data_IF_158796919983
#
_entry.id   IF_158796919983
#
_cell.length_a   1.000
_cell.length_b   1.000
_cell.length_c   1.000
_cell.angle_alpha   90.00
_cell.angle_beta   90.00
_cell.angle_gamma   90.00
#
_symmetry.space_group_name_H-M   'P 1'
#
loop_
_entity.id
_entity.type
_entity.pdbx_description
1 polymer ?
#
# COMPACT_ATOMS: atom_id res chain seq x y z
N UNK A 1 14.22 0.58 -15.82
CA UNK A 1 13.85 1.51 -14.85
C UNK A 1 12.57 1.80 -15.31
N UNK A 2 11.96 2.02 -16.58
CA UNK A 2 10.52 2.44 -16.86
C UNK A 2 9.62 1.68 -16.30
N UNK A 3 9.82 0.26 -17.08
CA UNK A 3 9.36 -1.09 -16.65
C UNK A 3 8.90 -1.54 -15.06
N UNK A 4 9.88 -1.42 -14.18
CA UNK A 4 9.95 -1.34 -12.84
C UNK A 4 8.98 -0.54 -12.27
N UNK A 5 8.62 0.93 -12.81
CA UNK A 5 8.13 1.54 -12.27
C UNK A 5 6.66 1.43 -12.43
N UNK A 6 6.52 1.19 -13.94
CA UNK A 6 4.88 0.78 -14.46
C UNK A 6 4.07 -0.36 -13.57
N UNK A 7 5.11 -1.39 -13.10
CA UNK A 7 5.02 -2.61 -12.37
C UNK A 7 4.58 -2.35 -11.02
N UNK A 8 5.57 -1.36 -10.64
CA UNK A 8 4.76 -0.97 -8.81
C UNK A 8 3.73 0.02 -8.81
N UNK A 9 3.42 0.62 -9.96
CA UNK A 9 1.82 1.62 -9.88
C UNK A 9 0.94 0.78 -10.54
N UNK A 10 0.97 -0.40 -11.19
CA UNK A 10 0.36 -1.19 -11.47
C UNK A 10 -0.15 -2.31 -10.09
N UNK A 11 0.67 -2.46 -9.33
CA UNK A 11 0.60 -2.99 -8.20
C UNK A 11 -0.28 -2.43 -6.88
N UNK A 12 0.25 -1.05 -6.66
CA UNK A 12 0.00 -0.05 -5.96
C UNK A 12 -1.76 0.02 -6.68
N UNK A 13 -2.42 -0.08 -7.58
CA UNK A 13 -3.70 0.34 -8.14
C UNK A 13 -4.36 -1.37 -8.16
N UNK A 14 -3.89 -2.34 -8.09
CA UNK A 14 -4.15 -3.79 -8.01
C UNK A 14 -4.68 -3.30 -6.65
N UNK A 15 -4.35 -2.96 -5.28
CA UNK A 15 -4.27 -3.13 -4.03
C UNK A 15 -5.81 -2.26 -3.85
N UNK A 16 -5.50 -1.48 -4.47
CA UNK A 16 -7.25 0.17 -4.64
C UNK A 16 -8.44 -0.96 -5.06
N UNK A 17 -7.80 -1.77 -5.92
CA UNK A 17 -9.21 -2.36 -6.93
C UNK A 17 -9.82 -3.45 -6.14
N UNK A 18 -9.27 -4.03 -5.22
CA UNK A 18 -9.77 -5.25 -4.50
C UNK A 18 -11.08 -4.87 -3.33
N UNK A 19 -12.41 -4.77 -4.06
CA UNK A 19 -13.50 -4.60 -3.13
C UNK A 19 -14.08 -5.63 -3.83
N UNK A 20 -13.89 -7.01 -2.86
CA UNK A 20 -15.04 -7.95 -2.92
C UNK A 20 -14.38 -9.55 -3.01
N UNK A 21 -12.65 -9.72 -3.21
CA UNK A 21 -12.88 -10.84 -3.56
C UNK A 21 -11.14 -11.39 -2.36
N UNK A 22 -11.29 -10.93 -1.19
CA UNK A 22 -10.01 -10.52 -0.70
C UNK A 22 -8.57 -11.35 -0.28
N UNK A 23 -8.99 -12.72 -0.19
CA UNK A 23 -8.59 -13.66 0.53
C UNK A 23 -7.27 -14.12 -0.55
N UNK A 24 -7.64 -14.67 -1.65
CA UNK A 24 -7.06 -15.47 -2.63
C UNK A 24 -6.12 -14.38 -3.79
N UNK A 25 -5.88 -12.98 -3.34
CA UNK A 25 -5.24 -12.20 -4.48
C UNK A 25 -4.29 -11.32 -3.75
N UNK A 26 -3.83 -11.06 -2.41
CA UNK A 26 -3.09 -10.25 -1.42
C UNK A 26 -1.69 -10.93 -0.82
N UNK A 27 -2.31 -12.57 -0.69
CA UNK A 27 -0.83 -13.12 -0.86
C UNK A 27 0.11 -13.71 -1.98
N UNK A 28 -0.52 -13.52 -3.40
CA UNK A 28 -0.28 -13.36 -4.85
C UNK A 28 0.61 -11.82 -4.84
N UNK A 29 0.74 -11.20 -4.19
CA UNK A 29 1.86 -9.63 -4.64
C UNK A 29 2.92 -9.78 -3.93
N UNK A 30 2.95 -9.86 -2.57
CA UNK A 30 4.08 -10.08 -1.87
C UNK A 30 4.90 -10.91 -2.25
N UNK A 31 4.51 -12.08 -2.71
CA UNK A 31 5.08 -12.86 -2.78
C UNK A 31 5.81 -13.06 -4.29
N UNK A 32 5.26 -12.08 -5.56
CA UNK A 32 5.72 -11.55 -6.70
C UNK A 32 6.44 -10.59 -6.66
N UNK A 33 6.79 -9.65 -5.24
CA UNK A 33 7.50 -8.61 -4.80
C UNK A 33 8.79 -9.05 -4.68
N UNK A 34 8.94 -10.55 -3.56
CA UNK A 34 9.80 -11.33 -3.34
C UNK A 34 10.69 -11.93 -4.40
N UNK A 35 10.31 -12.39 -5.30
CA UNK A 35 10.93 -12.69 -6.67
C UNK A 35 11.29 -12.08 -7.37
N UNK A 36 10.94 -10.99 -7.93
CA UNK A 36 11.32 -10.09 -8.48
C UNK A 36 12.55 -9.56 -7.86
N UNK A 37 12.75 -9.23 -6.66
CA UNK A 37 13.87 -9.30 -5.74
C UNK A 37 13.80 -7.25 -5.39
N UNK A 38 12.74 -7.25 -5.39
CA UNK A 38 11.86 -5.72 -4.72
C UNK A 38 11.43 -5.59 -3.24
N UNK A 39 11.48 -6.46 -2.72
CA UNK A 39 11.16 -6.91 -1.29
C UNK A 39 12.03 -8.02 -1.09
N UNK A 40 12.42 -7.94 0.40
CA UNK A 40 13.27 -8.95 0.72
C UNK A 40 13.04 -9.24 2.16
N UNK A 41 11.71 -10.47 2.53
CA UNK A 41 11.10 -10.96 3.23
C UNK A 41 11.17 -12.23 3.41
N UNK A 42 10.75 -12.82 4.84
CA UNK A 42 10.65 -14.13 4.76
C UNK A 42 9.51 -14.56 4.34
N UNK A 43 8.35 -15.98 5.02
CA UNK A 43 7.41 -16.77 4.63
C UNK A 43 6.38 -15.99 5.59
N UNK A 44 6.87 -15.79 7.33
CA UNK A 44 5.89 -15.18 8.30
C UNK A 44 5.95 -13.79 7.68
N UNK A 45 6.74 -12.93 7.42
CA UNK A 45 6.78 -11.72 7.35
C UNK A 45 5.58 -11.11 5.97
N UNK A 46 5.33 -11.99 5.11
CA UNK A 46 4.68 -11.92 4.01
C UNK A 46 3.40 -11.87 4.32
N UNK A 47 3.37 -13.20 5.18
CA UNK A 47 1.99 -13.31 6.00
C UNK A 47 1.02 -12.40 7.19
N UNK A 48 2.31 -12.12 7.38
CA UNK A 48 1.90 -10.62 8.72
C UNK A 48 1.45 -9.46 7.46
N UNK A 49 2.73 -8.91 6.54
CA UNK A 49 2.26 -7.87 6.05
C UNK A 49 1.08 -7.65 4.70
N UNK A 50 0.76 -9.13 4.02
CA UNK A 50 -0.09 -9.50 3.71
C UNK A 50 -2.07 -9.05 4.56
N UNK A 51 -1.87 -9.65 5.81
CA UNK A 51 -2.88 -9.21 6.96
C UNK A 51 -2.85 -7.66 6.99
N UNK A 52 -2.04 -7.09 7.58
CA UNK A 52 -2.00 -5.65 8.12
C UNK A 52 -2.35 -4.52 6.49
N UNK A 53 -1.75 -5.02 5.35
CA UNK A 53 -2.60 -4.42 4.50
C UNK A 53 -3.91 -4.59 4.24
N UNK A 54 -4.65 -5.85 4.49
CA UNK A 54 -5.73 -5.98 4.14
C UNK A 54 -6.69 -5.43 5.42
N UNK A 55 -6.00 -5.36 6.94
CA UNK A 55 -7.08 -4.99 7.68
C UNK A 55 -6.99 -3.09 7.36
N UNK A 56 -6.20 -2.51 6.63
CA UNK A 56 -5.65 -0.79 6.25
C UNK A 56 -6.65 -0.47 5.09
N UNK A 57 -6.68 -1.63 4.32
CA UNK A 57 -7.50 -1.45 2.96
C UNK A 57 -8.71 -0.87 3.65
N UNK A 58 -9.79 -2.07 4.43
CA UNK A 58 -11.02 -2.14 4.75
C UNK A 58 -10.93 -1.42 6.42
N UNK A 59 -10.58 -1.09 6.63
CA UNK A 59 -10.51 0.36 7.94
C UNK A 59 -10.32 1.39 7.91
N UNK A 60 -9.70 1.75 6.49
CA UNK A 60 -8.90 3.30 6.75
C UNK A 60 -10.71 3.67 6.92
N UNK A 61 -11.65 3.87 6.10
CA UNK A 61 -12.73 4.64 5.35
C UNK A 61 -13.40 4.48 7.30
N UNK A 62 -13.71 3.98 7.51
CA UNK A 62 -13.82 4.33 9.44
C UNK A 62 -13.06 4.75 10.24
N UNK A 63 -11.77 4.21 9.84
CA UNK A 63 -10.88 5.53 10.59
C UNK A 63 -11.04 6.61 10.49
N UNK A 64 -11.33 7.28 9.29
CA UNK A 64 -11.54 8.68 8.75
C UNK A 64 -12.86 9.09 9.72
N UNK A 65 -13.84 8.12 9.48
CA UNK A 65 -14.96 8.55 10.28
C UNK A 65 -15.12 9.20 11.62
N UNK A 66 -13.95 7.99 12.23
CA UNK A 66 -14.00 8.40 13.75
C UNK A 66 -13.58 9.54 14.38
N UNK A 67 -12.48 10.18 13.31
CA UNK A 67 -11.95 11.34 12.96
C UNK A 67 -12.74 13.12 12.75
N UNK A 68 -13.56 12.42 12.47
CA UNK A 68 -14.47 13.02 11.98
C UNK A 68 -15.10 13.24 10.62
N UNK A 69 -13.99 12.74 9.59
CA UNK A 69 -14.86 13.13 7.97
C UNK A 69 -16.22 12.46 8.00
N UNK A 70 -16.60 13.01 6.83
CA UNK A 70 -17.57 11.86 6.43
C UNK A 70 -17.87 10.83 5.28
N UNK A 71 -18.49 10.05 5.42
CA UNK A 71 -18.12 9.35 4.44
C UNK A 71 -19.00 9.15 2.97
N UNK A 72 -19.69 10.00 3.27
CA UNK A 72 -20.22 10.65 1.80
C UNK A 72 -19.62 12.02 1.24
N UNK A 73 -18.02 12.15 1.67
CA UNK A 73 -17.57 13.77 1.22
C UNK A 73 -16.05 12.67 1.94
N UNK A 74 -15.08 12.56 1.14
CA UNK A 74 -13.74 11.46 1.08
C UNK A 74 -13.49 12.34 0.11
N UNK A 75 -11.84 12.93 0.43
CA UNK A 75 -11.39 13.34 -0.56
C UNK A 75 -10.14 12.99 -1.65
N UNK A 76 -9.56 12.94 -2.34
CA UNK A 76 -9.34 12.15 -3.29
C UNK A 76 -7.63 11.60 -2.18
N UNK A 77 -7.13 13.03 -1.52
CA UNK A 77 -5.92 12.76 -0.56
C UNK A 77 -6.41 11.90 0.20
N UNK A 78 -7.60 11.94 0.84
CA UNK A 78 -7.25 10.78 2.01
C UNK A 78 -7.80 9.63 1.93
N UNK A 79 -8.24 9.12 0.71
CA UNK A 79 -7.91 8.25 0.04
C UNK A 79 -6.70 7.61 -0.49
N UNK A 80 -5.50 8.37 -1.17
CA UNK A 80 -4.43 8.41 -1.40
C UNK A 80 -3.39 8.17 0.33
N UNK A 81 -3.93 9.12 1.38
CA UNK A 81 -3.63 8.77 2.70
C UNK A 81 -3.15 6.97 2.84
N UNK A 82 -4.48 6.55 2.89
CA UNK A 82 -4.68 5.05 2.92
C UNK A 82 -4.01 4.00 2.27
N UNK A 83 -3.81 4.41 1.18
CA UNK A 83 -2.54 3.73 -0.01
C UNK A 83 -1.15 3.87 1.05
N UNK A 84 -1.08 5.22 1.00
CA UNK A 84 0.35 5.75 1.76
C UNK A 84 0.51 4.57 2.81
N UNK A 85 -0.44 4.31 3.73
CA UNK A 85 -0.32 3.20 4.98
C UNK A 85 -0.09 2.22 4.32
N UNK A 86 -0.55 1.32 3.19
CA UNK A 86 -0.32 -0.17 2.79
C UNK A 86 0.92 -0.43 2.74
N UNK A 87 1.51 0.85 2.05
CA UNK A 87 2.91 0.89 0.98
C UNK A 87 3.85 1.73 2.12
N UNK A 88 3.82 2.02 3.65
CA UNK A 88 4.58 2.41 4.67
C UNK A 88 4.84 0.50 5.19
N UNK A 89 4.18 -0.14 5.13
CA UNK A 89 4.46 -1.51 5.87
C UNK A 89 5.62 -2.01 5.19
N UNK A 90 5.97 -1.49 4.05
CA UNK A 90 6.98 -2.10 3.34
C UNK A 90 8.73 -1.60 3.61
N UNK A 91 8.49 -0.76 4.20
CA UNK A 91 9.56 0.29 4.50
C UNK A 91 11.04 -0.36 4.69
N UNK A 92 11.14 -1.59 5.92
CA UNK A 92 11.96 -2.54 6.20
C UNK A 92 12.59 -3.41 5.46
N UNK A 93 11.73 -3.21 4.19
CA UNK A 93 12.36 -4.75 3.32
C UNK A 93 12.36 -4.73 2.76
N UNK A 94 12.31 -2.99 1.55
CA UNK A 94 12.64 -3.08 0.68
C UNK A 94 14.41 -3.33 0.29
N UNK A 95 14.23 -3.88 -1.14
CA UNK A 95 15.54 -4.30 -1.42
C UNK A 95 16.72 -3.31 -2.00
N UNK A 96 17.89 -2.87 -1.26
CA UNK A 96 18.79 -1.46 -1.27
C UNK A 96 18.88 -1.45 -3.25
N UNK A 97 18.65 -2.29 -4.49
CA UNK A 97 18.12 -2.20 -5.75
C UNK A 97 16.55 -1.66 -6.08
N UNK A 98 16.15 -1.43 -5.32
CA UNK A 98 14.51 -0.88 -5.70
C UNK A 98 14.60 0.37 -4.81
N UNK A 99 15.09 0.60 -3.81
CA UNK A 99 15.01 1.41 -2.76
C UNK A 99 14.88 3.37 -3.50
N UNK A 100 15.45 3.51 -4.51
CA UNK A 100 15.44 4.74 -5.26
C UNK A 100 13.96 5.11 -6.10
N UNK A 101 13.16 3.77 -6.62
CA UNK A 101 11.83 3.49 -7.17
C UNK A 101 11.14 3.66 -6.24
N UNK A 102 11.16 3.38 -5.17
CA UNK A 102 9.80 3.06 -4.01
C UNK A 102 10.24 4.05 -3.27
N UNK A 103 11.21 4.99 -3.23
CA UNK A 103 11.16 6.24 -2.34
C UNK A 103 10.44 7.48 -3.36
N UNK A 104 10.71 7.31 -4.92
CA UNK A 104 9.93 8.31 -5.51
C UNK A 104 8.23 8.13 -5.38
N UNK A 105 8.25 6.39 -4.81
CA UNK A 105 6.80 6.40 -5.37
C UNK A 105 6.21 7.24 -3.82
N UNK A 106 6.55 7.01 -2.65
CA UNK A 106 6.61 7.60 -1.24
C UNK A 106 6.35 9.11 -1.65
N UNK A 107 7.20 9.52 -2.45
CA UNK A 107 7.49 11.43 -2.05
C UNK A 107 6.09 11.66 -2.99
N UNK A 108 5.57 10.80 -4.00
CA UNK A 108 4.12 11.37 -4.65
C UNK A 108 2.66 11.02 -4.31
N UNK A 109 2.74 9.79 -3.45
CA UNK A 109 1.88 9.33 -2.80
C UNK A 109 1.48 10.13 -1.07
N UNK A 110 2.93 10.82 -0.94
CA UNK A 110 2.85 11.54 0.60
C UNK A 110 1.97 12.60 0.86
N UNK A 111 0.81 12.29 1.83
CA UNK A 111 -0.19 13.34 2.24
C UNK A 111 0.44 13.64 3.86
N UNK A 112 0.40 14.89 4.35
CA UNK A 112 0.66 14.83 5.01
C UNK A 112 -0.92 14.71 6.20
N UNK A 113 0.15 13.99 7.69
CA UNK A 113 -1.51 13.72 8.22
C UNK A 113 -2.49 15.22 8.69
N UNK A 114 -1.93 16.23 9.26
CA UNK A 114 -2.87 17.64 9.15
C UNK A 114 -3.62 17.68 7.90
N UNK A 115 -3.47 17.18 6.77
CA UNK A 115 -4.22 17.59 5.67
C UNK A 115 -5.45 16.62 5.66
N UNK A 116 -5.45 15.12 6.47
CA UNK A 116 -6.54 14.58 6.59
C UNK A 116 -7.37 14.32 7.39
N UNK A 117 -6.69 14.24 8.93
CA UNK A 117 -6.98 15.24 10.22
C UNK A 117 -7.65 16.56 10.28
#
# INVERSE_FOLDING_TARGET
MAALGMQLELGAESLALVNGQGERNVTTNYQGFVEAGILLMNPAQIEALTLNAWIIMTSWVRFLCTAGASPDNLSQDMLRRGIYQVLALEGGYIAPSARAAVEALYDRLHVPLEQVL
#
